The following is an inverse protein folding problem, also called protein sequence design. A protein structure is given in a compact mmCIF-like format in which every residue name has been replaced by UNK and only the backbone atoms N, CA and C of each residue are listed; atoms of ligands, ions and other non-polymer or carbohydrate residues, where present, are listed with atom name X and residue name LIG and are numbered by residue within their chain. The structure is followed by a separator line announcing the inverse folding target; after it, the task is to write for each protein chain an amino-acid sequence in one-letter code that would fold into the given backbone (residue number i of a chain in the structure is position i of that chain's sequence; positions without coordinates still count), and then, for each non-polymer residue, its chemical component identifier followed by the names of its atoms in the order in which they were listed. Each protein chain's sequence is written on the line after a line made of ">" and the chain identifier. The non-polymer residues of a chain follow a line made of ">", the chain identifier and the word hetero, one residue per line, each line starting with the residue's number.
data_IF_589644372631
#
_entry.id   IF_589644372631
#
_cell.length_a   1.000
_cell.length_b   1.000
_cell.length_c   1.000
_cell.angle_alpha   90.00
_cell.angle_beta   90.00
_cell.angle_gamma   90.00
#
_symmetry.space_group_name_H-M   'P 1'
#
loop_
_entity.id
_entity.type
_entity.pdbx_description
1 polymer ?
#
# COMPACT_ATOMS: atom_id res chain seq x y z
N UNK A 1 -4.62 -1.65 6.31
CA UNK A 1 -5.28 -2.83 5.26
C UNK A 1 -5.48 -3.83 6.39
N UNK A 2 -4.64 -4.33 7.35
CA UNK A 2 -5.33 -5.36 8.61
C UNK A 2 -6.78 -5.03 9.34
N UNK A 3 -6.71 -3.26 9.59
CA UNK A 3 -8.34 -3.05 10.07
C UNK A 3 -9.37 -3.59 9.14
N UNK A 4 -9.11 -3.11 7.58
CA UNK A 4 -10.04 -3.61 6.87
C UNK A 4 -10.59 -5.10 6.96
N UNK A 5 -9.93 -6.04 6.97
CA UNK A 5 -9.99 -6.95 7.23
C UNK A 5 -10.84 -7.31 8.23
N UNK A 6 -10.31 -6.93 9.50
CA UNK A 6 -10.99 -6.65 10.43
C UNK A 6 -12.40 -6.29 10.68
N UNK A 7 -12.72 -5.50 9.91
CA UNK A 7 -14.05 -4.54 9.92
C UNK A 7 -15.02 -4.97 9.44
N UNK A 8 -14.49 -5.86 7.68
CA UNK A 8 -15.42 -6.73 7.40
C UNK A 8 -16.15 -7.77 7.98
N UNK A 9 -15.05 -8.55 8.69
CA UNK A 9 -15.37 -9.74 9.76
C UNK A 9 -16.41 -9.25 11.02
N UNK A 10 -16.19 -8.59 11.70
CA UNK A 10 -16.54 -8.27 13.00
C UNK A 10 -17.69 -6.83 12.92
N UNK A 11 -17.23 -5.91 11.73
CA UNK A 11 -18.31 -4.38 11.68
C UNK A 11 -19.08 -4.97 10.90
N UNK A 12 -18.86 -5.57 9.80
CA UNK A 12 -19.83 -6.05 8.61
C UNK A 12 -19.70 -4.81 7.83
N UNK A 13 -18.33 -3.38 8.46
CA UNK A 13 -18.48 -2.69 7.36
C UNK A 13 -17.27 -2.72 6.48
N UNK A 14 -17.84 -2.51 4.92
CA UNK A 14 -16.83 -2.19 3.92
C UNK A 14 -15.76 -1.30 3.69
N UNK A 15 -16.42 -0.13 4.12
CA UNK A 15 -15.96 1.03 3.92
C UNK A 15 -14.26 1.46 3.47
N UNK A 16 -13.68 0.97 4.92
CA UNK A 16 -12.05 0.85 4.37
C UNK A 16 -11.58 -0.11 3.14
N UNK A 17 -11.89 -1.24 3.23
CA UNK A 17 -11.79 -2.17 2.29
C UNK A 17 -11.54 -1.48 1.02
N UNK A 18 -13.20 -0.72 0.38
CA UNK A 18 -13.38 -0.16 -0.26
C UNK A 18 -12.76 1.07 -0.50
N UNK A 19 -12.08 1.90 0.20
CA UNK A 19 -11.08 2.52 0.26
C UNK A 19 -9.70 1.90 -0.42
N UNK A 20 -8.96 0.86 0.23
CA UNK A 20 -7.69 -0.18 0.23
C UNK A 20 -8.25 -0.56 -1.39
N UNK A 21 -9.19 -0.76 -2.05
CA UNK A 21 -9.01 -1.07 -3.21
C UNK A 21 -9.07 0.08 -4.08
N UNK A 22 -9.79 1.06 -4.28
CA UNK A 22 -9.65 2.13 -5.08
C UNK A 22 -7.76 2.26 -4.96
N UNK A 23 -7.72 2.75 -3.73
CA UNK A 23 -6.05 3.51 -3.84
C UNK A 23 -4.75 2.43 -4.44
N UNK A 24 -5.57 0.66 -4.47
CA UNK A 24 -4.75 0.03 -5.09
C UNK A 24 -4.91 -0.01 -6.66
N UNK A 25 -6.11 0.10 -7.43
CA UNK A 25 -6.38 0.57 -8.60
C UNK A 25 -5.60 1.91 -9.50
N UNK A 26 -5.73 2.51 -8.53
CA UNK A 26 -5.27 4.43 -9.05
C UNK A 26 -3.32 4.01 -8.72
N UNK A 27 -3.46 2.99 -7.53
CA UNK A 27 -1.75 3.12 -7.92
C UNK A 27 -1.15 2.24 -9.08
N UNK A 28 -1.85 1.12 -9.44
CA UNK A 28 -1.90 0.46 -10.96
C UNK A 28 -1.55 1.15 -11.92
N UNK A 29 -2.78 2.13 -12.21
CA UNK A 29 -2.94 3.07 -13.43
C UNK A 29 -1.43 4.44 -13.10
N UNK A 30 -1.16 4.64 -11.92
CA UNK A 30 0.14 5.62 -11.99
C UNK A 30 1.37 4.73 -12.22
N UNK A 31 1.38 3.59 -11.61
CA UNK A 31 2.83 2.80 -12.20
C UNK A 31 2.95 2.90 -13.56
N UNK A 32 1.87 1.92 -14.25
CA UNK A 32 1.73 1.69 -15.61
C UNK A 32 2.39 3.61 -16.41
N UNK A 33 1.94 4.53 -16.12
CA UNK A 33 2.11 5.66 -16.59
C UNK A 33 3.03 6.23 -16.73
N UNK A 34 3.78 6.03 -15.44
CA UNK A 34 4.79 6.74 -15.06
C UNK A 34 6.49 5.22 -15.91
N UNK A 35 6.11 4.20 -15.72
CA UNK A 35 6.65 3.51 -16.65
C UNK A 35 6.76 3.32 -18.33
N UNK A 36 5.81 3.64 -18.59
CA UNK A 36 5.62 4.67 -20.09
C UNK A 36 6.20 5.31 -20.60
N UNK A 37 6.21 6.60 -19.25
CA UNK A 37 7.03 7.68 -19.26
C UNK A 37 8.70 7.26 -19.19
N UNK A 38 9.10 6.39 -18.95
CA UNK A 38 10.52 5.22 -19.06
C UNK A 38 11.12 6.22 -17.49
N UNK A 39 10.13 6.85 -16.77
CA UNK A 39 10.49 7.68 -15.44
C UNK A 39 10.87 6.61 -14.28
N UNK A 40 10.40 5.65 -14.15
CA UNK A 40 10.33 4.25 -13.11
C UNK A 40 10.64 3.15 -14.19
N UNK A 41 11.64 2.50 -13.59
CA UNK A 41 11.76 1.11 -13.83
C UNK A 41 11.20 0.20 -13.10
N UNK A 42 10.21 -0.43 -13.60
CA UNK A 42 9.40 -1.63 -12.50
C UNK A 42 10.76 -2.89 -11.88
N UNK A 43 11.20 -2.78 -10.88
CA UNK A 43 11.89 -3.37 -10.67
C UNK A 43 10.87 -4.78 -9.26
N UNK A 44 10.16 -5.57 -9.81
CA UNK A 44 9.59 -6.62 -8.62
C UNK A 44 10.56 -7.24 -7.85
N UNK A 45 10.11 -7.23 -6.73
CA UNK A 45 11.40 -7.74 -5.90
C UNK A 45 10.99 -9.69 -5.69
N UNK A 46 12.36 -9.90 -6.03
CA UNK A 46 12.34 -11.93 -6.32
C UNK A 46 11.34 -12.35 -5.06
N UNK A 47 10.44 -13.27 -6.18
CA UNK A 47 9.61 -13.96 -5.02
C UNK A 47 10.53 -15.09 -4.49
N UNK A 48 10.72 -14.60 -2.43
CA UNK A 48 11.72 -15.93 -1.77
C UNK A 48 10.12 -16.37 -0.92
N UNK A 49 10.01 -17.67 -1.21
CA UNK A 49 8.31 -17.92 -0.85
C UNK A 49 9.15 -17.86 0.60
N UNK A 50 9.85 -18.86 1.30
CA UNK A 50 10.42 -19.27 2.51
C UNK A 50 10.20 -18.07 3.29
N UNK A 51 11.20 -17.07 2.56
CA UNK A 51 11.69 -15.50 3.53
C UNK A 51 10.08 -14.71 3.71
N UNK A 52 9.07 -14.97 2.36
CA UNK A 52 8.04 -13.96 2.48
C UNK A 52 6.81 -14.53 3.55
N UNK A 53 7.11 -15.80 3.18
CA UNK A 53 5.84 -16.78 4.73
C UNK A 53 6.07 -16.63 5.88
N UNK A 54 7.74 -16.75 6.69
CA UNK A 54 8.02 -16.64 7.51
C UNK A 54 8.16 -15.93 8.12
N UNK A 55 8.59 -14.67 7.45
CA UNK A 55 9.53 -13.31 7.48
C UNK A 55 7.62 -12.84 7.77
N UNK A 56 6.52 -12.67 6.68
CA UNK A 56 5.16 -12.75 6.65
C UNK A 56 4.05 -12.75 7.93
N UNK A 57 4.62 -14.06 8.89
CA UNK A 57 3.91 -14.53 9.94
C UNK A 57 4.57 -13.76 10.93
N UNK A 58 6.19 -13.57 10.67
CA UNK A 58 6.37 -12.87 12.52
C UNK A 58 6.24 -11.58 12.41
N UNK A 59 6.14 -11.17 11.13
CA UNK A 59 5.47 -9.28 10.83
C UNK A 59 4.06 -9.10 11.53
N UNK A 60 3.50 -10.18 10.85
CA UNK A 60 1.85 -9.71 11.55
C UNK A 60 1.39 -10.25 12.91
N UNK A 61 2.39 -11.08 13.26
CA UNK A 61 2.30 -11.29 14.76
C UNK A 61 2.96 -10.18 15.50
N UNK A 62 4.05 -9.37 15.17
CA UNK A 62 4.32 -8.28 15.59
C UNK A 62 3.66 -7.27 15.40
N UNK A 63 2.46 -6.70 14.53
CA UNK A 63 1.60 -6.03 14.38
C UNK A 63 0.38 -6.29 14.89
N UNK A 64 0.14 -7.24 15.37
CA UNK A 64 -0.90 -7.62 16.67
C UNK A 64 -0.34 -7.18 17.96
N UNK A 65 0.65 -7.56 18.55
CA UNK A 65 1.52 -7.25 20.03
C UNK A 65 2.13 -5.53 20.36
N UNK A 66 2.85 -5.11 18.86
CA UNK A 66 2.05 -3.71 18.50
C UNK A 66 1.14 -2.56 18.87
N UNK A 67 -0.08 -3.20 18.60
CA UNK A 67 -1.57 -2.54 18.10
C UNK A 67 -1.24 -1.51 16.85
N UNK A 68 -0.90 -1.95 15.84
CA UNK A 68 -0.23 -1.00 14.71
C UNK A 68 0.20 -1.78 14.06
N UNK A 69 -0.01 -1.40 12.53
CA UNK A 69 0.67 -1.17 11.28
C UNK A 69 1.95 -0.50 11.32
N UNK A 70 2.33 -0.64 10.22
CA UNK A 70 3.76 -0.07 10.38
C UNK A 70 3.23 1.40 9.35
N UNK A 71 2.60 1.21 8.57
CA UNK A 71 2.38 3.06 8.55
C UNK A 71 1.40 3.23 9.62
N UNK A 72 0.77 2.53 10.38
CA UNK A 72 -0.34 3.21 11.21
C UNK A 72 0.58 3.94 12.51
N UNK A 73 1.76 2.79 13.00
CA UNK A 73 2.45 3.53 14.13
C UNK A 73 3.26 4.91 13.38
N UNK A 74 3.85 5.10 12.67
CA UNK A 74 4.42 6.33 11.50
C UNK A 74 3.75 7.09 11.86
N UNK A 75 2.44 7.22 11.75
CA UNK A 75 1.31 8.61 11.89
C UNK A 75 1.04 8.54 13.12
N UNK A 76 0.78 7.93 13.71
CA UNK A 76 0.29 7.94 15.63
C UNK A 76 1.52 8.82 16.22
N UNK A 77 2.57 8.42 15.77
CA UNK A 77 4.12 8.77 16.39
C UNK A 77 3.66 10.69 16.11
N UNK A 78 3.52 10.85 15.31
CA UNK A 78 3.34 12.25 15.14
C UNK A 78 2.08 12.99 15.47
N UNK A 79 1.09 12.22 16.07
CA UNK A 79 0.23 12.79 16.88
C UNK A 79 0.49 12.22 18.37
N UNK A 80 1.78 12.23 18.48
CA UNK A 80 2.12 12.42 19.87
C UNK A 80 1.73 11.28 20.92
N UNK A 81 1.50 9.89 20.09
CA UNK A 81 1.35 8.77 20.89
C UNK A 81 2.25 7.17 21.51
N UNK A 82 2.79 7.73 22.52
CA UNK A 82 4.25 7.24 22.86
C UNK A 82 4.25 5.67 22.95
N UNK A 83 3.06 4.98 22.77
CA UNK A 83 2.39 3.57 22.34
C UNK A 83 3.23 3.42 21.17
N UNK A 84 2.92 3.76 19.91
CA UNK A 84 3.27 3.97 18.56
C UNK A 84 4.73 4.77 18.85
N UNK A 85 5.16 5.56 19.63
CA UNK A 85 6.83 5.26 18.96
C UNK A 85 7.70 4.40 19.87
N UNK A 86 7.53 3.91 21.18
CA UNK A 86 8.21 2.35 21.27
C UNK A 86 8.36 1.41 20.22
N UNK A 87 6.57 1.21 19.68
CA UNK A 87 7.02 0.49 18.34
C UNK A 87 7.33 0.72 17.34
N UNK A 88 7.17 1.76 16.87
CA UNK A 88 8.16 2.40 15.61
C UNK A 88 9.95 2.05 16.11
N UNK A 89 10.20 2.40 17.27
CA UNK A 89 11.68 2.09 17.89
C UNK A 89 11.70 0.30 17.51
N UNK A 90 11.15 -0.16 18.19
CA UNK A 90 11.04 -1.78 17.70
C UNK A 90 10.59 -2.19 16.20
N UNK A 91 10.27 -1.66 15.74
CA UNK A 91 10.32 -1.67 14.18
C UNK A 91 11.93 -1.49 13.68
N UNK A 92 12.14 -0.37 13.68
CA UNK A 92 13.65 -0.02 13.54
C UNK A 92 14.72 -1.03 13.95
N UNK A 93 14.74 -1.52 15.06
CA UNK A 93 15.82 -2.17 15.62
C UNK A 93 15.52 -3.37 15.38
N UNK A 94 14.41 -3.65 14.80
CA UNK A 94 14.52 -5.47 14.22
C UNK A 94 14.71 -5.63 13.04
N UNK A 95 14.29 -4.32 11.97
CA UNK A 95 14.83 -4.08 10.62
C UNK A 95 16.37 -3.86 10.93
N UNK A 96 17.20 -3.37 11.62
CA UNK A 96 18.58 -3.34 11.14
C UNK A 96 18.92 -4.53 11.94
N UNK A 97 18.56 -5.52 12.80
CA UNK A 97 19.02 -6.75 13.15
C UNK A 97 18.57 -7.86 12.04
N UNK A 98 17.93 -7.57 11.67
CA UNK A 98 17.50 -8.61 10.61
C UNK A 98 18.22 -8.31 9.09
N UNK A 99 18.84 -7.06 8.75
CA UNK A 99 19.71 -6.71 7.55
C UNK A 99 21.42 -6.83 8.04
N UNK A 100 21.79 -6.39 9.14
CA UNK A 100 23.14 -6.06 9.62
C UNK A 100 23.38 -6.68 11.07
N UNK A 101 22.28 -7.18 11.67
CA UNK A 101 22.59 -7.93 12.70
C UNK A 101 22.71 -9.66 13.16
N UNK A 102 22.42 -10.14 14.58
CA UNK A 102 22.77 -11.46 14.44
C UNK A 102 21.39 -12.27 13.50
N UNK A 103 20.47 -11.59 13.27
CA UNK A 103 19.55 -12.70 12.36
C UNK A 103 20.09 -12.31 10.87
N UNK A 104 20.83 -11.70 10.37
CA UNK A 104 21.26 -11.57 8.93
C UNK A 104 21.33 -13.41 8.40
N UNK A 105 22.30 -13.84 9.03
CA UNK A 105 22.52 -15.45 9.02
C UNK A 105 21.16 -15.95 8.16
N UNK A 106 20.01 -16.10 9.40
CA UNK A 106 18.79 -16.70 9.03
C UNK A 106 18.04 -16.24 8.16
N UNK A 107 18.62 -14.18 7.81
CA UNK A 107 17.39 -13.85 6.61
C UNK A 107 18.18 -14.30 5.44
N UNK A 108 19.47 -14.64 5.36
CA UNK A 108 19.95 -14.81 4.30
C UNK A 108 19.78 -16.49 3.76
N UNK A 109 19.58 -16.99 4.87
CA UNK A 109 19.49 -18.55 4.74
C UNK A 109 17.82 -18.65 4.34
N UNK A 110 16.90 -17.86 4.82
CA UNK A 110 15.96 -18.13 4.07
C UNK A 110 15.57 -17.45 2.60
N UNK A 111 16.41 -16.70 2.04
CA UNK A 111 15.84 -16.14 1.14
C UNK A 111 16.98 -16.94 -0.36
N UNK A 112 17.56 -17.90 -0.14
CA UNK A 112 18.54 -18.79 -0.47
C UNK A 112 17.88 -19.87 -1.51
N UNK A 113 16.12 -20.03 -1.50
CA UNK A 113 15.45 -20.47 -2.25
C UNK A 113 14.87 -19.42 -2.80
N UNK A 114 14.85 -18.60 -4.33
CA UNK A 114 14.21 -18.42 -4.74
C UNK A 114 13.87 -18.80 -5.85
N UNK A 115 12.72 -18.49 -6.00
CA UNK A 115 12.29 -19.85 -7.39
C UNK A 115 11.95 -18.63 -8.68
N UNK A 116 12.52 -19.27 -9.46
CA UNK A 116 12.25 -18.12 -10.76
C UNK A 116 13.21 -16.92 -11.07
N UNK A 117 13.65 -16.83 -12.40
CA UNK A 117 14.41 -15.05 -12.80
C UNK A 117 13.39 -14.35 -12.96
N UNK A 118 12.48 -14.71 -13.26
CA UNK A 118 11.36 -13.50 -13.10
C UNK A 118 9.49 -13.65 -13.42
N UNK A 119 9.63 -12.98 -12.19
CA UNK A 119 8.30 -13.67 -11.84
C UNK A 119 6.85 -12.79 -11.30
N UNK A 120 6.38 -11.67 -12.13
CA UNK A 120 5.32 -11.81 -11.87
C UNK A 120 4.89 -12.72 -13.14
N UNK A 121 3.53 -12.93 -13.16
CA UNK A 121 3.16 -13.64 -14.57
C UNK A 121 2.93 -12.87 -15.61
N UNK A 122 3.75 -11.64 -15.60
CA UNK A 122 3.77 -10.31 -16.57
C UNK A 122 5.21 -10.52 -17.26
N UNK A 123 6.00 -10.65 -16.24
CA UNK A 123 7.55 -10.44 -16.46
C UNK A 123 8.34 -11.76 -17.32
N UNK A 124 7.22 -12.73 -17.54
CA UNK A 124 7.78 -14.05 -18.54
C UNK A 124 7.37 -13.27 -20.21
N UNK A 125 6.05 -12.24 -20.23
CA UNK A 125 5.63 -11.37 -21.20
C UNK A 125 6.44 -10.33 -21.80
N UNK A 126 7.69 -10.00 -21.35
CA UNK A 126 8.91 -9.08 -22.19
C UNK A 126 8.36 -7.79 -20.97
N UNK A 127 9.32 -7.01 -20.53
CA UNK A 127 8.87 -5.92 -19.51
C UNK A 127 7.92 -4.60 -20.97
N UNK A 128 7.98 -5.25 -21.56
CA UNK A 128 6.99 -3.37 -22.24
C UNK A 128 5.46 -3.71 -22.27
N UNK A 129 5.31 -5.44 -21.63
CA UNK A 129 3.99 -5.84 -21.90
C UNK A 129 3.55 -5.78 -20.10
N UNK A 130 4.30 -5.62 -18.86
CA UNK A 130 3.68 -5.50 -17.82
C UNK A 130 3.01 -4.49 -17.43
N UNK A 131 3.50 -2.91 -18.33
CA UNK A 131 2.69 -1.61 -17.61
C UNK A 131 1.77 -1.67 -18.27
N UNK A 132 1.64 -2.54 -19.79
CA UNK A 132 -0.19 -2.44 -20.20
C UNK A 132 -0.46 -3.08 -19.90
N UNK A 133 -0.46 -4.47 -19.37
CA UNK A 133 -1.12 -5.18 -18.04
C UNK A 133 -1.63 -4.08 -16.69
N UNK A 134 -0.84 -3.69 -15.95
CA UNK A 134 -1.17 -2.82 -14.96
C UNK A 134 -1.93 -2.05 -14.90
N UNK A 135 -2.15 -1.20 -16.56
CA UNK A 135 -2.81 -0.45 -17.09
C UNK A 135 -4.33 -0.76 -17.41
N UNK A 136 -4.13 -2.13 -17.81
CA UNK A 136 -5.50 -2.64 -18.37
C UNK A 136 -6.12 -3.25 -16.77
N UNK A 137 -5.72 -4.05 -15.70
CA UNK A 137 -6.11 -4.23 -14.84
C UNK A 137 -6.57 -3.22 -13.46
N UNK A 138 -5.76 -2.10 -13.54
CA UNK A 138 -5.86 -0.41 -12.61
C UNK A 138 -7.05 0.25 -13.27
N UNK A 139 -7.50 0.06 -14.97
CA UNK A 139 -8.73 0.89 -15.77
C UNK A 139 -10.17 -0.23 -15.33
N UNK A 140 -9.55 -1.26 -15.28
CA UNK A 140 -10.83 -2.58 -15.40
C UNK A 140 -11.16 -2.45 -13.96
N UNK A 141 -10.54 -2.49 -13.30
CA UNK A 141 -10.75 -2.55 -11.88
C UNK A 141 -10.96 -0.90 -11.05
N UNK A 142 -10.85 0.29 -11.63
CA UNK A 142 -11.25 1.22 -11.68
C UNK A 142 -13.52 1.44 -11.90
N UNK A 143 -12.97 0.64 -13.23
CA UNK A 143 -14.48 0.58 -14.16
C UNK A 143 -14.75 -0.28 -13.32
N UNK A 144 -14.83 -1.50 -12.99
CA UNK A 144 -15.92 -2.93 -11.84
C UNK A 144 -16.00 -1.68 -10.82
N UNK A 145 -15.00 -1.00 -10.03
CA UNK A 145 -15.66 -0.37 -8.74
C UNK A 145 -16.73 0.74 -9.01
N UNK A 146 -15.91 1.32 -10.13
CA UNK A 146 -17.08 2.63 -10.32
C UNK A 146 -19.02 1.77 -10.72
N UNK A 147 -19.08 1.08 -11.59
CA UNK A 147 -19.99 0.26 -11.53
C UNK A 147 -20.61 -0.30 -10.67
N UNK A 148 -19.92 -1.35 -9.83
CA UNK A 148 -20.28 -2.10 -8.49
C UNK A 148 -20.58 -1.07 -7.49
N UNK A 149 -19.82 -0.19 -7.19
CA UNK A 149 -19.79 0.83 -6.17
C UNK A 149 -20.58 2.46 -6.27
N UNK A 150 -19.84 3.06 -7.02
CA UNK A 150 -19.77 4.76 -7.74
C UNK A 150 -21.80 4.78 -8.31
N UNK A 151 -21.52 3.70 -9.62
CA UNK A 151 -22.96 4.26 -10.10
C UNK A 151 -24.54 3.76 -8.97
N UNK A 152 -24.37 2.45 -8.48
CA UNK A 152 -25.24 2.51 -7.11
C UNK A 152 -25.63 3.46 -5.91
N UNK A 153 -24.13 4.33 -5.70
CA UNK A 153 -24.17 5.12 -4.63
C UNK A 153 -24.42 6.53 -5.25
N UNK A 154 -24.22 6.86 -6.70
CA UNK A 154 -24.84 7.88 -7.16
C UNK A 154 -26.11 7.93 -7.15
N UNK A 155 -26.92 6.86 -7.81
CA UNK A 155 -28.18 6.86 -7.92
C UNK A 155 -28.79 6.93 -7.09
N UNK A 156 -28.52 6.70 -5.76
CA UNK A 156 -29.27 6.97 -4.03
C UNK A 156 -28.59 8.30 -3.77
N UNK A 157 -28.27 9.13 -4.48
CA UNK A 157 -27.39 10.37 -3.72
C UNK A 157 -28.62 11.34 -4.53
N UNK A 158 -29.30 11.70 -5.05
CA UNK A 158 -29.71 12.98 -5.79
C UNK A 158 -29.39 14.14 -6.16
N UNK A 159 -29.81 15.24 -6.10
CA UNK A 159 -28.80 16.14 -6.07
C UNK A 159 -27.82 17.33 -5.40
N UNK A 160 -27.29 15.86 -4.59
CA UNK A 160 -26.15 17.22 -3.52
C UNK A 160 -25.16 16.71 -3.84
N UNK A 161 -24.29 18.17 -3.84
CA UNK A 161 -22.79 18.20 -4.66
C UNK A 161 -22.25 17.12 -3.80
N UNK A 162 -21.35 16.64 -4.85
CA UNK A 162 -20.49 15.62 -4.30
C UNK A 162 -19.26 16.27 -3.59
N UNK A 163 -19.19 17.46 -3.49
CA UNK A 163 -17.87 18.12 -2.93
C UNK A 163 -18.47 19.57 -2.31
N UNK A 164 -18.84 19.85 -1.05
CA UNK A 164 -19.12 21.27 -0.63
C UNK A 164 -17.66 21.95 -0.25
N UNK A 165 -17.32 22.80 -1.20
CA UNK A 165 -15.89 23.77 -0.90
C UNK A 165 -16.42 24.87 0.26
N UNK A 166 -17.25 25.19 0.74
CA UNK A 166 -17.43 26.38 1.20
C UNK A 166 -16.47 27.07 1.95
N UNK A 167 -15.85 25.94 3.45
CA UNK A 167 -15.13 26.37 3.98
C UNK A 167 -13.36 25.45 3.76
N UNK A 168 -12.12 25.70 2.79
CA UNK A 168 -11.32 24.29 2.57
C UNK A 168 -11.20 24.04 3.93
N UNK A 169 -10.30 24.42 5.03
CA UNK A 169 -10.01 24.17 5.91
C UNK A 169 -10.80 23.38 7.12
N UNK A 170 -12.44 24.11 6.74
CA UNK A 170 -12.69 22.83 8.13
C UNK A 170 -13.13 21.70 6.92
N UNK A 171 -13.12 21.64 5.63
CA UNK A 171 -13.79 20.08 5.11
C UNK A 171 -12.07 19.52 5.00
N UNK A 172 -10.74 19.83 5.24
CA UNK A 172 -9.84 19.31 5.17
C UNK A 172 -9.50 18.78 6.41
N UNK A 173 -9.92 19.54 7.42
CA UNK A 173 -9.36 19.09 8.63
C UNK A 173 -10.54 18.80 9.89
N UNK A 174 -11.64 18.84 9.29
CA UNK A 174 -12.38 18.68 10.25
C UNK A 174 -13.48 17.56 10.17
N UNK A 175 -14.08 16.96 8.75
CA UNK A 175 -14.67 16.02 8.01
C UNK A 175 -13.76 15.13 7.84
N UNK A 176 -14.66 13.84 8.36
CA UNK A 176 -13.92 12.75 7.85
C UNK A 176 -14.26 12.56 5.91
N UNK A 177 -13.16 12.41 5.11
CA UNK A 177 -13.66 12.16 3.68
C UNK A 177 -14.09 11.03 3.39
N UNK A 178 -14.94 10.92 1.87
CA UNK A 178 -15.38 9.65 1.79
C UNK A 178 -14.74 8.90 1.08
N UNK A 179 -14.81 7.93 1.39
CA UNK A 179 -13.72 6.52 0.94
C UNK A 179 -13.32 6.72 -0.52
N UNK A 180 -13.94 7.14 -1.50
CA UNK A 180 -13.56 7.11 -3.34
C UNK A 180 -11.90 8.54 -3.13
N UNK A 181 -12.39 9.76 -2.35
CA UNK A 181 -11.89 10.43 -2.28
C UNK A 181 -10.70 10.29 -1.52
N UNK A 182 -10.47 9.45 -0.23
CA UNK A 182 -9.31 8.69 0.65
C UNK A 182 -8.86 7.98 -0.40
N UNK A 183 -9.33 6.98 -1.01
CA UNK A 183 -8.60 6.08 -2.05
C UNK A 183 -7.91 6.72 -3.23
N UNK A 184 -8.68 7.84 -3.86
CA UNK A 184 -7.75 7.91 -4.69
C UNK A 184 -6.51 9.05 -4.10
N UNK A 185 -6.64 9.74 -3.45
CA UNK A 185 -5.56 10.86 -2.50
C UNK A 185 -4.45 9.99 -2.37
N UNK A 186 -4.68 8.65 -1.97
CA UNK A 186 -3.68 7.72 -0.98
C UNK A 186 -3.15 7.14 -2.47
N UNK A 187 -3.90 6.67 -3.39
CA UNK A 187 -3.37 6.50 -4.62
C UNK A 187 -2.02 7.16 -5.47
N UNK A 188 -2.23 8.52 -5.10
CA UNK A 188 -1.72 9.69 -6.09
C UNK A 188 -0.21 9.99 -5.10
N UNK A 189 -0.76 9.79 -3.90
CA UNK A 189 0.18 10.45 -2.92
C UNK A 189 1.66 9.46 -2.98
N UNK A 190 0.74 8.07 -2.53
CA UNK A 190 2.32 6.29 -3.17
C UNK A 190 2.93 6.64 -4.43
N UNK A 191 1.73 6.53 -5.68
CA UNK A 191 2.17 7.00 -7.25
C UNK A 191 3.98 7.97 -7.07
N UNK A 192 3.37 9.36 -6.79
CA UNK A 192 4.29 10.24 -6.52
C UNK A 192 5.23 10.16 -5.47
N UNK A 193 5.13 9.53 -4.75
CA UNK A 193 5.98 9.24 -3.12
C UNK A 193 7.07 7.87 -4.15
N UNK A 194 6.58 7.31 -4.85
CA UNK A 194 7.51 6.16 -5.40
C UNK A 194 8.59 6.43 -6.58
N UNK A 195 7.76 7.51 -7.23
CA UNK A 195 8.56 8.69 -8.52
C UNK A 195 9.81 9.23 -7.49
N UNK A 196 9.31 9.99 -6.52
CA UNK A 196 10.46 10.77 -5.70
C UNK A 196 11.46 9.76 -5.09
N UNK A 197 11.01 8.52 -4.79
CA UNK A 197 12.11 7.62 -3.89
C UNK A 197 12.68 6.57 -4.97
N UNK A 198 12.86 7.19 -5.93
CA UNK A 198 13.32 5.92 -6.85
C UNK A 198 13.26 4.61 -6.62
N UNK A 199 12.28 4.60 -6.70
CA UNK A 199 11.63 2.89 -6.77
C UNK A 199 11.80 2.06 -5.83
N UNK A 200 11.55 3.12 -4.58
CA UNK A 200 11.41 2.10 -3.15
C UNK A 200 9.94 2.25 -2.44
N UNK A 201 9.41 1.35 -2.86
CA UNK A 201 8.23 1.52 -1.71
C UNK A 201 8.42 0.33 -0.24
N UNK A 202 8.74 0.93 0.86
CA UNK A 202 8.92 0.12 1.84
C UNK A 202 9.17 0.96 3.11
N UNK A 203 8.64 0.75 4.17
CA UNK A 203 9.00 1.65 5.58
C UNK A 203 10.40 1.09 6.08
N UNK A 204 10.46 -0.06 5.32
CA UNK A 204 11.96 -1.14 6.14
C UNK A 204 13.16 -0.95 5.21
N UNK A 205 12.82 0.25 3.63
CA UNK A 205 13.54 0.06 2.37
C UNK A 205 14.19 0.97 1.78
N UNK A 206 13.64 2.04 1.91
CA UNK A 206 13.55 3.74 1.50
C UNK A 206 14.90 4.46 1.70
N UNK A 207 15.39 4.23 2.99
CA UNK A 207 16.40 4.56 3.48
C UNK A 207 17.87 4.50 3.77
N UNK A 208 17.97 3.07 3.00
CA UNK A 208 19.04 2.03 3.07
C UNK A 208 19.97 2.48 1.52
N UNK A 209 19.40 3.64 1.19
CA UNK A 209 20.81 3.93 -0.43
C UNK A 209 20.41 5.13 0.02
N UNK A 210 20.31 6.02 1.24
CA UNK A 210 20.51 7.33 1.49
C UNK A 210 22.43 7.26 2.36
#
# INVERSE_FOLDING_TARGET
>A
MNSAFRDIILLKEFKLAKAVAVSLAVLAVGFAIFAFAGIINLAPAAFKPWAAIVGGLVFGIGMVFAGGCASGTTYRVGEGMMGSFVAAIGLTVGALMTKFGVLSDLSEGLKLVTVGSNLTLFGEFNAVITPIFMLILGLVGIALMFFFWAWPALKKRGDKPLLKFDNFVEVSFKKGYPWWVTGILIGLILTAGYVASGGIVGITGGWINI
#
